data_IF_461332121429
#
_entry.id   IF_461332121429
#
_cell.length_a   1.000
_cell.length_b   1.000
_cell.length_c   1.000
_cell.angle_alpha   90.00
_cell.angle_beta   90.00
_cell.angle_gamma   90.00
#
_symmetry.space_group_name_H-M   'P 1'
#
loop_
_entity.id
_entity.type
_entity.pdbx_description
1 polymer ?
#
# COMPACT_ATOMS: atom_id res chain seq x y z
N UNK A 1 -12.97 7.75 14.62
CA UNK A 1 -13.26 9.44 14.02
C UNK A 1 -12.89 10.51 15.07
N UNK A 2 -12.62 10.13 16.12
CA UNK A 2 -11.90 11.19 17.33
C UNK A 2 -10.33 11.38 17.40
N UNK A 3 -9.74 10.17 17.06
CA UNK A 3 -8.41 9.99 16.67
C UNK A 3 -7.92 10.87 14.99
N UNK A 4 -9.12 10.88 14.22
CA UNK A 4 -8.77 11.28 12.84
C UNK A 4 -9.03 12.84 13.03
N UNK A 5 -10.04 12.99 13.74
CA UNK A 5 -10.36 14.72 13.81
C UNK A 5 -9.29 15.45 14.54
N UNK A 6 -8.76 14.94 15.95
CA UNK A 6 -7.58 15.50 16.32
C UNK A 6 -6.11 15.44 15.66
N UNK A 7 -5.37 14.55 14.61
CA UNK A 7 -4.75 14.43 14.43
C UNK A 7 -4.64 15.61 13.02
N UNK A 8 -5.85 15.74 12.25
CA UNK A 8 -6.12 16.49 11.14
C UNK A 8 -6.89 18.24 11.58
N UNK A 9 -6.82 18.44 13.14
CA UNK A 9 -7.15 19.40 12.98
C UNK A 9 -6.38 21.16 13.13
N UNK A 10 -7.30 21.83 11.85
CA UNK A 10 -6.96 22.87 11.73
C UNK A 10 -5.86 22.41 10.09
N UNK A 11 -5.56 21.00 9.40
CA UNK A 11 -5.11 21.22 8.01
C UNK A 11 -6.50 21.27 7.11
N UNK A 12 -5.54 22.19 6.16
CA UNK A 12 -6.33 22.24 4.79
C UNK A 12 -6.05 21.12 4.22
N UNK A 13 -5.17 20.15 4.44
CA UNK A 13 -5.01 18.82 3.68
C UNK A 13 -4.76 17.87 4.59
N UNK A 14 -5.65 17.21 4.89
CA UNK A 14 -5.92 16.28 5.92
C UNK A 14 -5.08 14.86 5.25
N UNK A 15 -4.28 14.04 6.62
CA UNK A 15 -3.74 12.69 6.25
C UNK A 15 -5.27 11.86 5.94
N UNK A 16 -4.68 11.06 5.21
CA UNK A 16 -6.08 9.64 4.84
C UNK A 16 -6.00 8.79 6.51
N UNK A 17 -7.54 8.03 6.60
CA UNK A 17 -7.88 7.39 7.80
C UNK A 17 -7.24 5.93 8.28
N UNK A 18 -6.58 5.56 7.02
CA UNK A 18 -6.16 3.97 6.85
C UNK A 18 -5.24 3.53 7.76
N UNK A 19 -4.35 4.66 8.44
CA UNK A 19 -3.27 4.49 9.09
C UNK A 19 -4.20 3.98 10.72
N UNK A 20 -5.08 5.04 10.92
CA UNK A 20 -5.51 4.92 12.06
C UNK A 20 -6.80 3.92 12.07
N UNK A 21 -7.25 3.84 11.15
CA UNK A 21 -8.02 2.15 11.78
C UNK A 21 -7.06 0.80 11.10
N UNK A 22 -6.00 0.62 10.98
CA UNK A 22 -5.07 -0.14 10.88
C UNK A 22 -4.58 -0.20 12.47
N UNK A 23 -4.55 0.95 12.99
CA UNK A 23 -4.47 0.84 14.18
C UNK A 23 -5.52 0.87 15.28
N UNK A 24 -6.48 0.58 14.99
CA UNK A 24 -7.91 0.13 15.63
C UNK A 24 -8.24 -1.14 15.43
N UNK A 25 -8.40 -1.27 14.26
CA UNK A 25 -8.94 -2.79 14.15
C UNK A 25 -7.26 -3.88 14.03
N UNK A 26 -7.97 -4.94 14.40
CA UNK A 26 -7.05 -5.79 14.91
C UNK A 26 -6.98 -6.93 12.84
N UNK A 27 -6.20 -7.58 12.84
CA UNK A 27 -5.79 -8.85 11.57
C UNK A 27 -5.81 -7.84 10.54
N UNK A 28 -6.11 -8.14 8.77
CA UNK A 28 -6.09 -7.43 7.92
C UNK A 28 -7.14 -6.83 7.90
N UNK A 29 -6.85 -5.76 7.19
CA UNK A 29 -8.36 -4.87 6.67
C UNK A 29 -8.56 -4.38 5.51
N UNK A 30 -9.48 -4.78 5.23
CA UNK A 30 -10.33 -4.12 3.66
C UNK A 30 -10.82 -2.87 3.77
N UNK A 31 -10.45 -1.41 3.23
CA UNK A 31 -11.34 0.00 3.50
C UNK A 31 -11.43 0.38 2.66
N UNK A 32 -13.27 0.54 1.73
CA UNK A 32 -13.45 0.82 1.03
C UNK A 32 -14.36 2.21 1.29
N UNK A 33 -13.60 3.14 0.17
CA UNK A 33 -13.86 4.31 0.28
C UNK A 33 -14.95 5.24 -0.52
N UNK A 34 -15.94 5.60 -0.10
CA UNK A 34 -16.97 6.33 -1.37
C UNK A 34 -16.89 7.74 -0.91
N UNK A 35 -15.53 8.68 -1.99
CA UNK A 35 -15.96 10.26 -1.99
C UNK A 35 -16.77 10.70 -2.76
N UNK A 36 -17.73 10.13 -3.11
CA UNK A 36 -19.33 11.12 -3.17
C UNK A 36 -20.53 11.11 -1.70
N UNK A 37 -19.84 9.68 -0.63
CA UNK A 37 -20.98 10.68 1.11
C UNK A 37 -19.96 11.49 1.45
N UNK A 38 -20.96 12.63 2.09
CA UNK A 38 -20.46 13.07 2.96
C UNK A 38 -19.61 12.97 4.41
N UNK A 39 -18.33 13.19 4.60
CA UNK A 39 -16.98 12.65 5.10
C UNK A 39 -16.49 11.64 4.82
N UNK A 40 -16.53 11.33 3.15
CA UNK A 40 -15.84 10.77 2.51
C UNK A 40 -14.07 10.13 2.47
N UNK A 41 -13.39 10.57 4.07
CA UNK A 41 -12.37 10.68 4.27
C UNK A 41 -12.18 9.24 5.26
N UNK A 42 -13.11 8.90 5.55
CA UNK A 42 -13.76 7.70 6.45
C UNK A 42 -13.76 6.45 5.40
N UNK A 43 -13.75 5.32 5.34
CA UNK A 43 -14.08 4.02 4.76
C UNK A 43 -15.55 3.92 5.09
N UNK A 44 -16.52 3.96 4.10
CA UNK A 44 -17.97 3.59 4.26
C UNK A 44 -18.72 2.06 4.82
N UNK A 45 -17.13 1.02 4.26
CA UNK A 45 -16.93 0.15 4.59
C UNK A 45 -15.93 -0.32 4.71
N UNK A 46 -15.77 -1.79 6.26
CA UNK A 46 -15.00 -2.58 6.55
C UNK A 46 -15.17 -3.67 6.50
N UNK A 47 -14.11 -4.73 6.33
CA UNK A 47 -14.39 -5.93 6.48
C UNK A 47 -12.61 -6.51 6.70
N UNK A 48 -12.96 -7.18 7.96
CA UNK A 48 -11.77 -7.37 8.44
C UNK A 48 -11.79 -9.72 8.90
N UNK A 49 -10.49 -9.68 8.44
CA UNK A 49 -10.05 -11.29 9.02
C UNK A 49 -9.26 -11.25 9.37
N UNK A 50 -9.45 -12.50 11.20
CA UNK A 50 -8.23 -12.67 11.89
C UNK A 50 -7.92 -13.67 11.89
N UNK A 51 -8.45 -14.62 10.92
CA UNK A 51 -8.34 -16.39 10.70
C UNK A 51 -6.53 -16.40 10.95
N UNK A 52 -6.45 -17.26 11.96
CA UNK A 52 -5.00 -17.56 11.93
C UNK A 52 -4.57 -18.28 10.65
N UNK A 53 -4.92 -19.05 9.67
CA UNK A 53 -4.43 -19.89 8.85
C UNK A 53 -3.77 -18.67 7.70
N UNK A 54 -4.98 -17.72 7.47
CA UNK A 54 -4.61 -16.60 6.70
C UNK A 54 -3.07 -15.47 6.92
N UNK A 55 -3.31 -14.97 8.45
CA UNK A 55 -2.45 -14.21 9.04
C UNK A 55 -1.30 -15.21 8.40
N UNK A 56 -1.23 -16.55 9.04
CA UNK A 56 0.01 -17.36 9.24
C UNK A 56 1.12 -17.16 7.60
N UNK A 57 -0.02 -17.89 6.80
CA UNK A 57 -0.31 -17.67 5.31
C UNK A 57 0.93 -16.37 5.12
N UNK A 58 -0.22 -14.94 5.20
CA UNK A 58 0.45 -13.42 5.14
C UNK A 58 1.81 -13.22 5.38
N UNK A 59 2.05 -13.39 6.95
CA UNK A 59 3.46 -13.55 7.43
C UNK A 59 4.33 -13.82 6.45
N UNK A 60 4.18 -15.01 6.11
CA UNK A 60 5.02 -16.44 5.30
C UNK A 60 5.44 -15.62 4.06
N UNK A 61 4.67 -14.55 3.57
CA UNK A 61 4.46 -14.39 1.98
C UNK A 61 4.76 -13.27 1.70
N UNK A 62 4.84 -12.48 2.78
CA UNK A 62 4.86 -10.67 2.64
C UNK A 62 6.25 -10.46 3.14
N UNK A 63 7.35 -9.76 2.37
CA UNK A 63 8.12 -9.22 3.23
C UNK A 63 8.66 -7.71 2.50
N UNK A 64 9.45 -7.09 3.48
CA UNK A 64 9.94 -5.82 3.61
C UNK A 64 11.31 -5.68 3.45
N UNK A 65 11.42 -5.23 2.21
CA UNK A 65 13.32 -4.76 1.57
C UNK A 65 13.32 -3.50 1.79
N UNK A 66 14.38 -2.98 2.99
CA UNK A 66 14.62 -1.94 3.10
C UNK A 66 15.41 -0.83 1.61
N UNK A 67 15.11 0.56 1.82
CA UNK A 67 15.49 0.66 0.61
C UNK A 67 16.55 2.15 1.46
N UNK A 68 16.39 2.73 2.72
CA UNK A 68 16.85 3.86 3.05
C UNK A 68 15.56 4.52 3.42
N UNK A 69 16.03 6.11 4.68
CA UNK A 69 15.16 7.20 4.53
C UNK A 69 15.26 7.65 3.58
N UNK A 70 13.61 8.68 3.54
CA UNK A 70 13.45 9.73 2.95
C UNK A 70 14.36 10.43 2.23
N UNK A 71 14.41 10.91 1.47
CA UNK A 71 15.13 12.47 1.26
C UNK A 71 14.10 13.87 1.54
N UNK A 72 15.26 14.47 2.59
CA UNK A 72 15.00 15.86 3.09
C UNK A 72 13.89 17.11 1.54
N UNK A 73 13.05 17.58 2.15
CA UNK A 73 12.14 17.77 0.60
C UNK A 73 11.34 17.16 -0.41
N UNK A 74 11.76 15.84 -0.19
CA UNK A 74 10.55 15.15 -0.61
C UNK A 74 8.99 15.06 -0.28
N UNK A 75 8.37 16.11 -1.38
CA UNK A 75 6.82 15.64 -1.66
C UNK A 75 6.57 15.02 -2.50
N UNK A 76 5.44 13.60 -2.76
CA UNK A 76 5.31 12.49 -3.26
C UNK A 76 3.66 13.46 -3.85
N UNK A 77 3.25 14.51 -3.34
CA UNK A 77 1.87 15.00 -3.49
C UNK A 77 2.00 15.97 -4.80
N UNK A 78 3.64 16.57 -5.45
CA UNK A 78 3.60 17.90 -5.73
C UNK A 78 2.79 17.67 -7.10
N UNK A 79 2.79 16.42 -7.74
CA UNK A 79 2.01 16.06 -8.97
C UNK A 79 0.94 15.02 -8.54
N UNK A 80 -0.03 15.18 -8.67
CA UNK A 80 -1.36 14.04 -8.99
C UNK A 80 -2.15 14.31 -9.97
N UNK A 81 -2.11 13.02 -10.51
CA UNK A 81 -3.27 12.60 -11.68
C UNK A 81 -4.17 12.17 -11.00
N UNK A 82 -5.46 12.44 -10.87
CA UNK A 82 -6.81 12.30 -10.33
C UNK A 82 -7.60 11.96 -11.25
N UNK A 83 -7.10 10.70 -12.59
CA UNK A 83 -7.88 10.61 -13.43
C UNK A 83 -8.58 9.18 -13.05
N UNK A 84 -10.01 9.47 -13.31
CA UNK A 84 -10.84 8.15 -12.67
C UNK A 84 -10.47 7.02 -13.42
N UNK A 85 -9.72 6.83 -14.15
CA UNK A 85 -9.61 4.83 -14.69
C UNK A 85 -8.30 4.74 -14.35
N UNK A 86 -7.52 5.76 -13.79
CA UNK A 86 -6.06 4.83 -12.62
C UNK A 86 -6.61 4.95 -11.32
N UNK A 87 -8.14 5.66 -10.73
CA UNK A 87 -8.10 5.62 -9.58
C UNK A 87 -8.97 4.60 -9.34
N UNK A 88 -9.71 4.22 -10.42
CA UNK A 88 -10.80 2.87 -10.23
C UNK A 88 -10.00 2.04 -10.46
N UNK A 89 -8.56 1.78 -11.40
CA UNK A 89 -7.83 0.56 -11.26
C UNK A 89 -7.19 0.36 -10.05
N UNK A 90 -6.60 1.78 -9.24
CA UNK A 90 -6.53 0.93 -7.83
C UNK A 90 -6.86 0.69 -6.64
N UNK A 91 -8.16 1.47 -6.61
CA UNK A 91 -9.35 0.71 -5.92
C UNK A 91 -9.71 -1.02 -6.22
N UNK A 92 -9.59 -1.29 -7.78
CA UNK A 92 -10.07 -2.51 -8.39
C UNK A 92 -8.47 -3.49 -7.58
N UNK A 93 -7.44 -3.04 -8.00
CA UNK A 93 -5.96 -3.93 -6.84
C UNK A 93 -6.09 -3.73 -5.81
N UNK A 94 -6.45 -2.96 -5.09
CA UNK A 94 -7.03 -3.12 -3.22
C UNK A 94 -7.91 -4.28 -3.61
N UNK A 95 -9.27 -4.39 -3.93
CA UNK A 95 -10.03 -5.04 -3.65
C UNK A 95 -9.74 -6.54 -3.68
N UNK A 96 -8.84 -6.97 -5.37
CA UNK A 96 -8.17 -8.12 -5.57
C UNK A 96 -6.71 -8.21 -4.61
N UNK A 97 -6.27 -7.35 -4.00
CA UNK A 97 -5.63 -7.91 -2.79
C UNK A 97 -6.08 -8.45 -1.49
N UNK A 98 -7.12 -7.76 -1.38
CA UNK A 98 -7.80 -8.33 -0.67
C UNK A 98 -8.01 -9.88 -0.39
N UNK A 99 -8.86 -10.04 -1.47
CA UNK A 99 -9.49 -11.56 -2.53
C UNK A 99 -8.34 -12.33 -1.91
N UNK A 100 -7.13 -12.28 -2.66
CA UNK A 100 -6.06 -12.90 -2.88
C UNK A 100 -5.83 -13.19 -1.66
N UNK A 101 -5.15 -12.53 -0.19
CA UNK A 101 -4.75 -12.95 0.91
C UNK A 101 -5.97 -13.54 1.53
N UNK A 102 -7.34 -13.92 1.75
CA UNK A 102 -8.31 -14.47 2.11
C UNK A 102 -8.23 -15.94 1.31
N UNK A 103 -7.67 -15.80 0.00
CA UNK A 103 -7.84 -16.97 -0.78
C UNK A 103 -6.48 -17.38 -0.43
N UNK A 104 -5.89 -17.09 0.05
CA UNK A 104 -3.86 -17.49 0.27
C UNK A 104 -3.56 -17.57 -1.18
N UNK A 105 -4.08 -17.00 -2.34
CA UNK A 105 -3.14 -17.18 -3.37
C UNK A 105 -2.37 -16.22 -3.60
N UNK A 106 -0.95 -16.95 -3.43
CA UNK A 106 0.24 -15.72 -3.85
C UNK A 106 0.44 -15.55 -5.38
N UNK A 107 -0.08 -15.59 -6.27
CA UNK A 107 0.00 -15.45 -7.90
C UNK A 107 -0.91 -14.19 -7.62
N UNK A 108 -2.20 -14.17 -7.36
CA UNK A 108 -2.97 -13.15 -7.43
C UNK A 108 -2.86 -12.26 -6.68
N UNK A 109 -2.33 -12.41 -5.70
CA UNK A 109 -1.05 -11.21 -4.71
C UNK A 109 -0.41 -10.37 -5.00
N UNK A 110 0.43 -11.26 -5.72
CA UNK A 110 1.20 -10.75 -6.24
C UNK A 110 0.81 -9.46 -7.65
N UNK A 111 0.08 -10.22 -8.60
CA UNK A 111 -0.36 -9.27 -9.59
C UNK A 111 -0.88 -8.48 -9.15
N UNK A 112 -1.86 -8.23 -7.94
CA UNK A 112 -2.55 -6.96 -7.23
C UNK A 112 -1.48 -6.08 -6.83
N UNK A 113 -0.43 -6.47 -6.10
CA UNK A 113 0.68 -5.19 -6.18
C UNK A 113 1.46 -4.70 -6.87
N UNK A 114 1.63 -5.59 -8.02
CA UNK A 114 2.20 -5.12 -9.20
C UNK A 114 0.85 -4.00 -9.93
N UNK A 115 -0.72 -3.91 -10.23
CA UNK A 115 -1.41 -3.34 -10.30
C UNK A 115 -1.15 -2.33 -9.67
N UNK A 116 -1.31 -2.21 -8.90
CA UNK A 116 -1.33 -1.29 -7.51
C UNK A 116 -0.24 -0.07 -7.92
N UNK A 117 1.14 -0.53 -8.12
CA UNK A 117 2.35 0.17 -8.39
C UNK A 117 1.91 0.91 -9.56
N UNK A 118 1.60 -0.27 -10.76
CA UNK A 118 1.53 0.84 -12.14
C UNK A 118 0.55 1.81 -11.77
N UNK A 119 -0.76 1.80 -11.13
CA UNK A 119 -1.51 2.73 -10.93
C UNK A 119 -1.02 3.96 -9.93
N UNK A 120 -0.40 3.67 -8.80
CA UNK A 120 0.21 4.68 -8.32
C UNK A 120 0.89 5.19 -9.11
N UNK A 121 1.89 4.32 -9.50
CA UNK A 121 2.71 5.48 -10.51
C UNK A 121 2.24 6.77 -11.58
N UNK A 122 1.13 6.45 -12.21
CA UNK A 122 -0.09 7.39 -12.83
C UNK A 122 -0.79 8.16 -12.07
N UNK A 123 -0.85 7.93 -10.96
CA UNK A 123 -1.73 8.78 -10.23
C UNK A 123 -0.78 9.72 -9.25
N UNK A 124 0.14 9.34 -9.02
CA UNK A 124 1.88 10.02 -7.92
C UNK A 124 3.03 9.68 -8.57
N UNK A 125 3.08 10.09 -10.15
CA UNK A 125 4.39 9.69 -10.66
C UNK A 125 5.68 10.22 -9.18
N UNK A 126 5.40 11.14 -8.28
CA UNK A 126 6.80 11.67 -7.84
C UNK A 126 6.89 10.68 -6.39
N UNK A 127 6.36 9.61 -6.29
CA UNK A 127 6.66 8.23 -5.37
C UNK A 127 7.96 7.87 -6.29
N UNK A 128 8.18 7.82 -7.37
CA UNK A 128 8.88 7.37 -8.25
C UNK A 128 10.33 8.08 -9.11
N UNK A 129 9.78 9.37 -9.00
CA UNK A 129 10.60 10.23 -10.06
C UNK A 129 10.27 11.53 -9.40
N UNK A 130 11.09 11.37 -8.31
CA UNK A 130 10.84 13.25 -7.42
C UNK A 130 12.92 13.44 -7.82
N UNK A 131 12.61 15.02 -8.06
CA UNK A 131 13.93 15.04 -8.14
C UNK A 131 15.12 15.08 -6.68
N UNK A 132 14.76 15.02 -5.94
CA UNK A 132 15.06 14.49 -4.38
C UNK A 132 15.47 13.07 -4.08
N UNK A 133 14.83 12.41 -4.96
CA UNK A 133 14.97 10.17 -5.08
C UNK A 133 16.41 9.86 -6.02
N UNK A 134 17.05 9.92 -5.19
CA UNK A 134 18.43 9.19 -5.58
C UNK A 134 18.72 8.16 -6.88
N UNK A 135 18.71 7.55 -7.83
CA UNK A 135 18.56 6.44 -8.85
C UNK A 135 17.23 6.03 -9.17
N UNK A 136 16.94 5.19 -9.84
CA UNK A 136 15.87 4.41 -10.69
C UNK A 136 15.20 4.06 -9.44
N UNK A 137 14.35 4.52 -8.82
CA UNK A 137 13.38 3.71 -8.09
C UNK A 137 12.19 2.59 -8.87
N UNK A 138 11.88 3.35 -9.84
CA UNK A 138 10.76 2.39 -10.65
C UNK A 138 11.33 1.38 -11.31
N UNK A 139 12.47 1.58 -12.17
CA UNK A 139 13.57 0.55 -12.40
C UNK A 139 13.89 -0.61 -11.48
N UNK A 140 14.06 -0.30 -10.57
CA UNK A 140 14.49 -1.37 -9.29
C UNK A 140 13.12 -1.94 -8.93
N UNK A 141 12.06 -1.20 -8.73
CA UNK A 141 10.46 -2.49 -8.57
C UNK A 141 10.32 -3.21 -9.46
N UNK A 142 10.31 -2.49 -11.05
CA UNK A 142 10.64 -3.62 -12.32
C UNK A 142 11.23 -4.74 -11.97
N UNK A 143 12.62 -4.77 -11.16
CA UNK A 143 13.43 -5.73 -11.04
C UNK A 143 12.53 -6.77 -10.42
N UNK A 144 12.08 -6.59 -9.32
CA UNK A 144 11.69 -7.26 -8.31
C UNK A 144 10.32 -7.79 -8.94
N UNK A 145 9.31 -7.15 -9.27
CA UNK A 145 8.61 -7.38 -10.09
C UNK A 145 8.90 -8.54 -11.47
N UNK A 146 9.76 -8.52 -12.48
CA UNK A 146 10.19 -9.63 -13.08
C UNK A 146 10.77 -10.41 -12.20
N UNK A 147 11.03 -10.68 -11.12
CA UNK A 147 12.29 -11.89 -10.18
C UNK A 147 11.06 -12.56 -9.10
N UNK A 148 9.86 -12.02 -8.77
CA UNK A 148 9.18 -12.41 -8.18
C UNK A 148 7.63 -12.12 -7.99
N UNK A 149 6.85 -12.73 -7.53
CA UNK A 149 5.54 -12.83 -8.18
C UNK A 149 5.01 -11.36 -8.26
N UNK A 150 5.35 -10.56 -7.06
CA UNK A 150 5.02 -9.12 -7.30
C UNK A 150 5.42 -8.34 -5.85
N UNK A 151 5.62 -7.12 -6.49
CA UNK A 151 6.25 -5.84 -5.69
C UNK A 151 5.54 -4.50 -5.24
N UNK A 152 5.28 -4.14 -4.79
CA UNK A 152 5.02 -2.53 -4.67
C UNK A 152 6.11 -1.84 -3.41
N UNK A 153 6.00 -0.69 -3.63
CA UNK A 153 6.14 0.32 -2.93
C UNK A 153 5.48 0.69 -1.55
N UNK A 154 6.24 0.53 -0.40
CA UNK A 154 5.39 0.67 0.66
C UNK A 154 5.36 1.98 1.35
N UNK A 155 3.87 2.60 1.23
CA UNK A 155 3.36 4.28 1.52
C UNK A 155 4.03 5.54 0.48
N UNK A 156 4.18 6.19 0.68
CA UNK A 156 4.26 7.37 -0.11
C UNK A 156 5.77 7.52 -0.55
N UNK A 157 6.30 6.42 -1.03
CA UNK A 157 7.70 6.94 -1.98
C UNK A 157 9.12 6.82 -0.57
N UNK A 158 9.53 5.69 0.05
CA UNK A 158 10.13 5.64 1.11
C UNK A 158 9.96 4.78 2.04
N UNK A 159 11.00 4.34 2.46
CA UNK A 159 11.34 2.94 3.71
C UNK A 159 11.78 1.32 2.66
N UNK A 160 10.45 1.19 2.46
CA UNK A 160 10.86 -0.55 1.66
C UNK A 160 9.82 -0.52 0.31
N UNK A 161 10.65 -1.91 -0.22
CA UNK A 161 9.71 -2.08 -0.45
C UNK A 161 8.68 -3.59 -0.25
N UNK A 162 7.14 -3.78 -0.46
CA UNK A 162 6.80 -4.56 -0.04
C UNK A 162 7.08 -5.79 -1.36
N UNK A 163 6.90 -7.47 -1.40
CA UNK A 163 7.73 -8.41 -1.75
C UNK A 163 6.97 -9.43 -1.15
N UNK A 164 5.84 -9.68 -2.56
CA UNK A 164 5.20 -10.90 -2.25
C UNK A 164 6.02 -12.35 -2.88
N UNK A 165 6.53 -13.25 -1.88
CA UNK A 165 7.30 -13.92 -2.06
C UNK A 165 7.25 -15.44 -1.09
N UNK A 166 7.63 -16.42 -1.75
CA UNK A 166 7.52 -17.95 -1.00
C UNK A 166 8.66 -18.12 -0.28
N UNK A 167 9.70 -17.25 -1.22
CA UNK A 167 11.30 -17.05 -1.12
C UNK A 167 11.42 -15.39 -0.25
N UNK A 168 12.44 -15.47 0.96
CA UNK A 168 12.49 -14.36 1.37
C UNK A 168 13.69 -13.85 0.21
N UNK A 169 13.11 -12.41 -0.36
CA UNK A 169 14.45 -11.49 -0.28
C UNK A 169 15.76 -11.49 -0.18
N UNK A 170 16.82 -11.26 -0.84
CA UNK A 170 17.93 -10.98 0.52
C UNK A 170 17.89 -9.72 1.32
N UNK A 171 18.09 -9.88 2.36
CA UNK A 171 18.29 -8.71 3.47
C UNK A 171 16.70 -7.97 3.87
N UNK A 172 15.81 -8.87 3.54
CA UNK A 172 14.53 -8.50 3.48
C UNK A 172 14.06 -8.90 4.84
N UNK A 173 12.96 -8.03 5.49
CA UNK A 173 12.54 -8.64 7.10
C UNK A 173 10.88 -8.81 6.28
N UNK A 174 10.47 -9.94 7.35
CA UNK A 174 9.08 -10.29 7.73
C UNK A 174 8.23 -9.18 8.39
N UNK A 175 7.12 -9.95 8.23
CA UNK A 175 6.03 -8.71 8.62
C UNK A 175 5.09 -9.70 10.07
N UNK A 176 4.68 -8.60 10.65
CA UNK A 176 3.90 -9.62 12.11
C UNK A 176 2.57 -8.83 11.98
N UNK A 177 0.94 -9.50 11.73
CA UNK A 177 0.05 -8.78 12.34
C UNK A 177 -0.62 -9.12 13.09
N UNK A 178 -0.60 -8.23 14.11
CA UNK A 178 -1.63 -7.94 14.88
C UNK A 178 -3.04 -8.05 15.05
N UNK A 179 -3.46 -9.17 15.93
CA UNK A 179 -4.73 -9.70 16.14
C UNK A 179 -4.70 -9.87 17.56
#
# INVERSE_FOLDING_TARGET
RELYEAENEGLTDPSGSQDMCGLIYPGISRLDYDASVEGGWFPSHIESTCDPAVVTWLESVIHLVPLGPRPDGYNPLLTRNMDPAWVKRLGDAGAACYDAIVAMDLAALGDSLNESSRAWRAILPNIYEHETIKGDLWGLLEGYMAEYPGAMQSGCGGGYIIVASDEPPAGSARISVRV
#
